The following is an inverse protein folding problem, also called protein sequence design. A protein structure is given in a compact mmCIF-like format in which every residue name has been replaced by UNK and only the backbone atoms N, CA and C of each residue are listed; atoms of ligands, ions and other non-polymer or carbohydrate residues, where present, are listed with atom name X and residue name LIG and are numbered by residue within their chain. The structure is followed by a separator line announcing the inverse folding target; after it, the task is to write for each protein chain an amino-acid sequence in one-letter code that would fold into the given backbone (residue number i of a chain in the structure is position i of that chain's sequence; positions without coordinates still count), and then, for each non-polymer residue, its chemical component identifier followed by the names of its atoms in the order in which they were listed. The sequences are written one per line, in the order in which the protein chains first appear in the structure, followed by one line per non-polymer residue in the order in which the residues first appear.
data_IF_092632446531
#
_entry.id   IF_092632446531
#
_cell.length_a   1.000
_cell.length_b   1.000
_cell.length_c   1.000
_cell.angle_alpha   90.00
_cell.angle_beta   90.00
_cell.angle_gamma   90.00
#
_symmetry.space_group_name_H-M   'P 1'
#
loop_
_entity.id
_entity.type
_entity.pdbx_description
1 polymer ?
#
# COMPACT_ATOMS: atom_id res chain seq x y z
N UNK A 1 4.84 -9.79 -1.68
CA UNK A 1 6.41 -9.36 -2.35
C UNK A 1 6.82 -8.37 -1.47
N UNK A 2 8.19 -8.18 -1.47
CA UNK A 2 8.71 -7.37 -0.55
C UNK A 2 10.06 -6.60 -1.15
N UNK A 3 9.51 -5.10 -0.76
CA UNK A 3 9.81 -4.01 -1.92
C UNK A 3 10.67 -3.27 -1.13
N UNK A 4 11.93 -2.79 -1.02
CA UNK A 4 12.31 -1.77 -0.21
C UNK A 4 13.09 -0.45 -1.27
N UNK A 5 12.83 0.90 -0.92
CA UNK A 5 12.67 1.66 -1.83
C UNK A 5 13.49 3.02 -1.07
N UNK A 6 14.13 3.49 -2.09
CA UNK A 6 15.03 4.63 -1.23
C UNK A 6 15.47 5.77 -2.12
N UNK A 7 14.48 6.48 -2.15
CA UNK A 7 14.80 8.24 -3.20
C UNK A 7 13.25 8.17 -3.70
N UNK A 8 13.13 9.31 -5.09
CA UNK A 8 12.03 8.66 -5.59
C UNK A 8 11.48 8.05 -6.48
N UNK A 9 10.56 7.08 -6.37
CA UNK A 9 9.80 6.64 -7.06
C UNK A 9 8.71 6.36 -6.97
N UNK A 10 7.87 5.72 -8.37
CA UNK A 10 6.64 5.56 -8.60
C UNK A 10 6.06 3.89 -8.66
N UNK A 11 5.37 3.53 -8.08
CA UNK A 11 5.13 2.51 -8.15
C UNK A 11 3.66 2.09 -8.82
N UNK A 12 3.63 0.92 -9.20
CA UNK A 12 2.03 0.32 -9.57
C UNK A 12 1.96 -1.19 -9.48
N UNK A 13 0.96 -1.33 -8.87
CA UNK A 13 0.75 -2.89 -8.87
C UNK A 13 -0.81 -3.22 -9.17
N UNK A 14 -0.94 -4.77 -10.00
CA UNK A 14 -2.25 -4.83 -9.89
C UNK A 14 -1.94 -6.45 -9.72
N UNK A 15 -2.31 -6.72 -8.48
CA UNK A 15 -2.60 -8.28 -7.79
C UNK A 15 -3.99 -8.60 -7.53
N UNK A 16 -4.13 -9.67 -8.20
CA UNK A 16 -5.32 -11.11 -8.49
C UNK A 16 -5.18 -12.31 -7.55
N UNK A 17 -5.84 -12.31 -6.14
CA UNK A 17 -6.06 -13.75 -5.78
C UNK A 17 -5.38 -13.27 -4.26
N UNK A 18 -5.10 -14.54 -3.53
CA UNK A 18 -4.55 -13.84 -1.64
C UNK A 18 -2.73 -13.78 -2.02
N UNK A 19 -2.91 -12.47 -1.38
CA UNK A 19 -1.39 -12.17 -1.36
C UNK A 19 -1.13 -11.47 -0.16
N UNK A 20 0.53 -11.40 0.13
CA UNK A 20 0.65 -10.53 1.55
C UNK A 20 1.63 -9.51 0.71
N UNK A 21 1.90 -8.55 1.06
CA UNK A 21 2.42 -7.36 0.43
C UNK A 21 3.16 -6.38 1.71
N UNK A 22 4.73 -6.72 1.99
CA UNK A 22 5.40 -5.33 3.15
C UNK A 22 6.34 -4.40 2.13
N UNK A 23 5.97 -3.51 1.79
CA UNK A 23 7.11 -2.31 1.70
C UNK A 23 7.63 -1.26 2.74
N UNK A 24 9.01 -1.28 2.66
CA UNK A 24 9.20 -0.26 3.72
C UNK A 24 9.94 1.11 2.58
N UNK A 25 9.72 2.14 2.15
CA UNK A 25 9.86 3.04 2.29
C UNK A 25 10.73 4.40 2.73
N UNK A 26 11.98 4.83 2.17
CA UNK A 26 12.75 5.65 2.43
C UNK A 26 12.71 7.03 1.63
N UNK A 27 11.67 8.37 1.44
CA UNK A 27 11.71 9.18 0.48
C UNK A 27 10.41 9.36 0.33
N UNK A 28 10.49 10.21 -1.35
CA UNK A 28 9.59 10.56 -1.88
C UNK A 28 9.00 9.51 -3.07
N UNK A 29 7.49 8.80 -2.48
CA UNK A 29 6.94 7.88 -3.37
C UNK A 29 5.62 8.40 -3.66
N UNK A 30 4.69 7.46 -4.89
CA UNK A 30 3.99 7.30 -5.26
C UNK A 30 3.41 5.98 -5.56
N UNK A 31 2.59 5.51 -4.68
CA UNK A 31 2.11 4.19 -4.64
C UNK A 31 0.67 3.97 -5.14
N UNK A 32 0.89 3.12 -6.31
CA UNK A 32 -0.83 2.88 -6.90
C UNK A 32 -1.21 1.40 -7.37
N UNK A 33 -1.54 0.91 -6.18
CA UNK A 33 -2.58 -0.62 -6.14
C UNK A 33 -3.85 -0.52 -6.65
N UNK A 34 -4.12 -1.77 -7.19
CA UNK A 34 -5.38 -2.78 -7.59
C UNK A 34 -5.06 -3.82 -7.56
N UNK A 35 -5.82 -4.35 -6.06
CA UNK A 35 -6.12 -5.33 -5.99
C UNK A 35 -7.33 -5.97 -6.00
N UNK A 36 -7.74 -7.40 -6.54
CA UNK A 36 -9.02 -8.33 -6.20
C UNK A 36 -8.79 -9.42 -5.58
N UNK A 37 -9.17 -9.53 -4.33
CA UNK A 37 -9.09 -10.63 -3.79
C UNK A 37 -8.72 -10.42 -2.24
N UNK A 38 -8.07 -11.29 -1.40
CA UNK A 38 -7.55 -11.22 -0.03
C UNK A 38 -6.04 -10.58 0.50
N UNK A 39 -5.92 -9.49 0.78
CA UNK A 39 -4.38 -8.85 0.68
C UNK A 39 -4.22 -7.88 2.07
N UNK A 40 -3.38 -8.68 2.54
CA UNK A 40 -2.66 -7.64 3.79
C UNK A 40 -1.84 -7.24 3.22
N UNK A 41 -1.75 -5.89 3.73
CA UNK A 41 -0.59 -4.86 3.30
C UNK A 41 -0.15 -4.46 4.73
N UNK A 42 1.37 -4.10 4.80
CA UNK A 42 2.07 -4.05 5.75
C UNK A 42 3.38 -3.04 5.44
N UNK A 43 3.35 -1.41 5.55
CA UNK A 43 3.81 -0.24 5.39
C UNK A 43 4.56 0.10 6.09
N UNK A 44 5.83 0.31 5.54
CA UNK A 44 6.78 1.04 6.75
C UNK A 44 7.19 2.38 5.73
N UNK A 45 6.84 3.45 6.48
CA UNK A 45 6.97 5.13 5.28
C UNK A 45 7.98 5.94 6.50
N UNK A 46 9.13 6.16 5.57
CA UNK A 46 9.38 7.43 6.60
C UNK A 46 9.79 8.54 4.96
N UNK A 47 9.35 9.14 4.92
CA UNK A 47 8.91 10.92 4.24
C UNK A 47 7.48 11.23 3.59
N UNK A 48 7.67 11.82 2.01
CA UNK A 48 6.30 12.12 1.70
C UNK A 48 5.76 11.03 1.00
N UNK A 49 4.86 10.45 1.06
CA UNK A 49 3.62 9.40 0.09
C UNK A 49 2.55 9.51 -0.27
N UNK A 50 1.85 9.43 -1.45
CA UNK A 50 0.86 9.11 -1.82
C UNK A 50 0.42 8.14 -2.16
N UNK A 51 -0.30 7.77 -2.02
CA UNK A 51 -0.65 5.91 -1.95
C UNK A 51 -2.34 5.93 -2.33
N UNK A 52 -2.61 5.34 -3.36
CA UNK A 52 -3.62 5.50 -4.21
C UNK A 52 -4.29 3.66 -4.08
N UNK A 53 -5.16 3.30 -3.08
CA UNK A 53 -5.58 1.59 -3.35
C UNK A 53 -6.97 1.66 -3.81
N UNK A 54 -7.41 0.53 -5.11
CA UNK A 54 -8.62 0.37 -5.12
C UNK A 54 -8.70 -1.59 -4.93
N UNK A 55 -9.36 -1.85 -3.97
CA UNK A 55 -9.74 -3.25 -3.50
C UNK A 55 -11.20 -3.87 -3.65
N UNK A 56 -11.18 -4.74 -4.24
CA UNK A 56 -11.85 -5.51 -4.70
C UNK A 56 -11.90 -6.96 -3.81
N UNK A 57 -12.65 -6.93 -2.20
CA UNK A 57 -12.45 -7.94 -1.53
C UNK A 57 -12.56 -7.97 -0.34
N UNK A 58 -11.51 -8.71 0.44
CA UNK A 58 -10.88 -8.36 1.85
C UNK A 58 -9.72 -7.80 2.22
N UNK A 59 -9.41 -6.94 2.45
CA UNK A 59 -7.69 -5.78 2.54
C UNK A 59 -7.36 -5.93 4.76
N UNK A 60 -6.72 -6.01 4.61
CA UNK A 60 -5.96 -5.84 6.19
C UNK A 60 -4.58 -4.91 5.65
N UNK A 61 -4.47 -3.62 6.53
CA UNK A 61 -3.83 -2.38 6.54
C UNK A 61 -2.92 -2.29 7.58
N UNK A 62 -2.00 -2.06 7.79
CA UNK A 62 -0.90 -2.34 8.74
C UNK A 62 0.43 -1.29 8.38
N UNK A 63 -0.10 -0.03 9.03
CA UNK A 63 0.85 1.42 8.59
C UNK A 63 1.62 2.06 9.62
N UNK A 64 2.94 2.34 9.48
CA UNK A 64 3.93 2.95 10.20
C UNK A 64 4.08 3.74 9.67
N UNK A 65 4.03 5.31 9.96
CA UNK A 65 4.27 6.73 8.92
C UNK A 65 5.09 7.38 9.63
N UNK A 66 6.39 8.02 9.23
CA UNK A 66 6.73 8.85 9.77
C UNK A 66 6.96 10.17 8.75
N UNK A 67 6.28 11.18 8.63
CA UNK A 67 6.42 11.94 7.58
C UNK A 67 5.04 12.21 7.35
N UNK A 68 4.61 12.82 5.66
CA UNK A 68 3.30 13.21 4.95
C UNK A 68 3.25 11.81 4.51
N UNK A 69 2.17 11.73 5.01
CA UNK A 69 1.51 10.91 3.38
C UNK A 69 -0.43 11.35 3.40
N UNK A 70 -0.55 11.51 2.19
CA UNK A 70 -1.73 10.91 2.03
C UNK A 70 -2.22 9.99 0.69
N UNK A 71 -2.95 9.05 1.81
CA UNK A 71 -3.94 8.17 1.20
C UNK A 71 -5.16 8.08 0.50
N UNK A 72 -5.46 7.41 -0.43
CA UNK A 72 -6.69 7.58 -0.98
C UNK A 72 -7.02 6.05 -1.59
N UNK A 73 -8.14 5.51 -0.89
CA UNK A 73 -8.85 3.98 -1.35
C UNK A 73 -10.10 4.38 -1.06
N UNK A 74 -10.10 3.29 -2.29
CA UNK A 74 -11.65 2.89 -3.01
C UNK A 74 -11.62 1.09 -2.79
N UNK A 75 -12.36 0.93 -1.56
CA UNK A 75 -13.07 -0.26 -1.29
C UNK A 75 -14.34 -0.92 -1.51
N UNK A 76 -13.94 -1.87 -2.23
CA UNK A 76 -15.34 -2.69 -2.36
C UNK A 76 -15.52 -3.98 -1.34
N UNK A 77 -15.52 -4.05 -0.35
CA UNK A 77 -15.65 -5.57 0.98
C UNK A 77 -15.39 -5.31 1.95
N UNK A 78 -14.22 -5.92 2.68
CA UNK A 78 -14.08 -5.51 3.99
C UNK A 78 -12.54 -5.20 4.38
N UNK A 79 -12.40 -4.34 4.82
CA UNK A 79 -10.83 -3.25 5.29
C UNK A 79 -11.07 -3.63 7.24
N UNK A 80 -9.59 -3.66 7.85
CA UNK A 80 -9.72 -4.12 8.42
C UNK A 80 -8.19 -2.81 8.10
N UNK A 81 -7.87 -1.72 9.25
CA UNK A 81 -6.88 -1.17 9.22
C UNK A 81 -6.12 -1.40 10.10
N UNK A 82 -5.39 -1.12 10.99
CA UNK A 82 -4.23 -1.40 12.32
C UNK A 82 -3.21 -0.61 12.01
#
# INVERSE_FOLDING_TARGET
VDVVVVGSVVVVDVVVGCVVVVDVVVGCVVVVDVVVGCVVVVDVVVGCVVVVDVVVGSVVVVDVVVGSVVVVDVVVGSVVVV
#
